data_IF_599501172704
#
_entry.id   IF_599501172704
#
_cell.length_a   1.000
_cell.length_b   1.000
_cell.length_c   1.000
_cell.angle_alpha   90.00
_cell.angle_beta   90.00
_cell.angle_gamma   90.00
#
_symmetry.space_group_name_H-M   'P 1'
#
loop_
_entity.id
_entity.type
_entity.pdbx_description
1 polymer ?
#
# COMPACT_ATOMS: atom_id res chain seq x y z
N UNK A 1 -2.00 -26.30 7.26
CA UNK A 1 -1.52 -24.78 7.61
C UNK A 1 -1.53 -23.67 6.99
N UNK A 2 -2.04 -22.68 6.55
CA UNK A 2 -1.89 -21.63 6.02
C UNK A 2 -0.89 -20.41 6.61
N UNK A 3 -0.35 -20.42 5.95
CA UNK A 3 0.37 -19.45 6.59
C UNK A 3 0.16 -18.34 5.18
N UNK A 4 -0.28 -17.04 5.51
CA UNK A 4 -0.13 -16.22 4.62
C UNK A 4 1.47 -15.89 4.13
N UNK A 5 1.54 -15.87 3.03
CA UNK A 5 3.11 -15.15 2.73
C UNK A 5 3.69 -13.42 3.12
N UNK A 6 4.55 -13.73 3.14
CA UNK A 6 4.96 -12.43 3.83
C UNK A 6 4.39 -11.35 3.03
N UNK A 7 4.95 -11.47 1.41
CA UNK A 7 4.06 -10.38 0.97
C UNK A 7 3.04 -9.89 1.08
N UNK A 8 1.81 -10.87 1.36
CA UNK A 8 0.57 -10.64 1.78
C UNK A 8 0.10 -9.61 2.97
N UNK A 9 1.09 -9.86 4.00
CA UNK A 9 1.20 -9.47 5.27
C UNK A 9 1.79 -8.04 4.72
N UNK A 10 2.71 -7.89 4.49
CA UNK A 10 3.07 -6.49 3.74
C UNK A 10 2.06 -5.55 2.94
N UNK A 11 1.90 -6.57 2.06
CA UNK A 11 0.34 -5.58 1.80
C UNK A 11 -0.45 -4.85 2.53
N UNK A 12 -1.28 -6.01 3.18
CA UNK A 12 -1.96 -6.05 4.15
C UNK A 12 -1.75 -4.44 4.79
N UNK A 13 -0.76 -4.51 5.44
CA UNK A 13 -0.28 -3.30 6.30
C UNK A 13 0.34 -1.96 5.49
N UNK A 14 0.36 -2.19 4.18
CA UNK A 14 0.92 -0.97 3.31
C UNK A 14 -0.38 -0.42 2.89
N UNK A 15 -1.25 -1.06 2.78
CA UNK A 15 -2.74 -0.63 2.65
C UNK A 15 -3.71 0.20 3.64
N UNK A 16 -3.14 -0.56 4.90
CA UNK A 16 -3.60 -0.30 5.83
C UNK A 16 -3.47 0.99 6.54
N UNK A 17 -1.70 1.12 6.50
CA UNK A 17 -1.41 2.50 6.62
C UNK A 17 -1.36 4.08 6.25
N UNK A 18 -2.04 3.40 4.89
CA UNK A 18 -2.20 4.99 4.55
C UNK A 18 -1.05 6.05 4.56
N UNK A 19 0.13 5.77 4.84
CA UNK A 19 1.46 6.64 4.47
C UNK A 19 2.52 5.53 4.67
N UNK A 20 3.67 5.91 4.20
CA UNK A 20 4.77 5.26 3.67
C UNK A 20 5.67 4.67 5.00
N UNK A 21 5.57 2.98 4.57
CA UNK A 21 6.01 2.39 6.22
C UNK A 21 7.28 2.17 5.88
N UNK A 22 8.45 1.98 6.93
CA UNK A 22 9.89 1.86 6.06
C UNK A 22 10.36 0.29 6.64
N UNK A 23 11.02 -0.46 6.30
CA UNK A 23 11.08 -2.14 6.39
C UNK A 23 11.60 -1.77 8.20
N UNK A 24 12.34 -0.93 9.10
CA UNK A 24 12.33 -1.09 10.12
C UNK A 24 10.66 -0.98 10.92
N UNK A 25 9.75 -0.07 10.14
CA UNK A 25 9.06 -0.66 11.03
C UNK A 25 7.83 -1.26 10.70
N UNK A 26 8.40 -2.11 9.19
CA UNK A 26 7.49 -3.35 9.29
C UNK A 26 7.90 -4.91 9.95
N UNK A 27 9.05 -4.14 10.39
CA UNK A 27 9.45 -5.72 11.52
C UNK A 27 9.35 -5.77 12.78
N UNK A 28 8.99 -4.42 13.19
CA UNK A 28 8.99 -3.92 14.44
C UNK A 28 7.00 -4.34 14.89
N UNK A 29 6.37 -4.83 13.53
CA UNK A 29 4.92 -5.13 13.68
C UNK A 29 5.00 -6.48 14.28
N UNK A 30 6.30 -7.53 14.19
CA UNK A 30 6.34 -8.85 14.33
C UNK A 30 6.60 -8.88 15.58
N UNK A 31 5.96 -10.03 16.35
CA UNK A 31 6.50 -10.79 17.69
C UNK A 31 8.08 -10.77 17.67
N UNK A 32 8.83 -10.61 18.85
CA UNK A 32 10.54 -11.03 18.40
C UNK A 32 10.32 -12.27 17.84
N UNK A 33 9.57 -13.41 18.54
CA UNK A 33 10.16 -15.02 17.91
C UNK A 33 9.60 -15.26 16.42
N UNK A 34 8.52 -14.41 15.88
CA UNK A 34 8.13 -14.88 14.55
C UNK A 34 8.57 -13.89 13.78
N UNK A 35 9.62 -12.66 14.03
CA UNK A 35 9.92 -11.37 13.33
C UNK A 35 10.70 -11.93 12.03
N UNK A 36 10.39 -11.59 11.12
CA UNK A 36 11.45 -12.44 9.56
C UNK A 36 12.83 -11.54 9.96
N UNK A 37 13.77 -11.88 8.97
CA UNK A 37 14.73 -11.26 8.74
C UNK A 37 14.66 -9.90 7.51
N UNK A 38 15.50 -8.52 7.90
CA UNK A 38 15.21 -7.62 7.34
C UNK A 38 15.05 -7.95 5.37
N UNK A 39 15.83 -8.98 5.31
CA UNK A 39 16.16 -9.19 3.53
C UNK A 39 14.56 -10.03 2.85
N UNK A 40 14.29 -10.73 3.66
CA UNK A 40 12.74 -11.44 3.30
C UNK A 40 11.87 -10.56 3.07
N UNK A 41 12.07 -9.01 4.00
CA UNK A 41 10.61 -8.29 4.07
C UNK A 41 11.16 -7.42 2.69
N UNK A 42 12.35 -7.07 2.67
CA UNK A 42 12.63 -6.63 1.17
C UNK A 42 12.57 -7.92 -0.14
N UNK A 43 12.52 -8.75 -0.03
CA UNK A 43 12.34 -9.78 -1.01
C UNK A 43 10.55 -9.59 -0.93
N UNK A 44 9.90 -9.17 0.09
CA UNK A 44 8.34 -9.54 -0.33
C UNK A 44 8.07 -8.00 -1.13
N UNK A 45 8.73 -7.24 -0.54
CA UNK A 45 8.41 -5.76 -1.41
C UNK A 45 8.64 -6.11 -2.90
N UNK A 46 9.94 -6.66 -2.69
CA UNK A 46 10.32 -6.88 -4.53
C UNK A 46 9.08 -7.45 -5.17
N UNK A 47 8.43 -8.92 -4.32
CA UNK A 47 7.23 -9.17 -5.27
C UNK A 47 6.40 -8.76 -5.24
N UNK A 48 5.79 -7.58 -4.17
CA UNK A 48 4.37 -7.16 -4.50
C UNK A 48 4.56 -6.09 -5.48
N UNK A 49 5.88 -5.61 -5.76
CA UNK A 49 6.08 -4.72 -6.81
C UNK A 49 6.69 -5.24 -8.54
N UNK A 50 6.45 -6.35 -8.45
CA UNK A 50 6.47 -7.32 -9.56
C UNK A 50 4.72 -7.37 -9.52
N UNK A 51 4.22 -7.85 -8.75
CA UNK A 51 2.88 -8.49 -8.16
C UNK A 51 1.75 -7.22 -9.32
N UNK A 52 2.42 -6.14 -8.77
CA UNK A 52 1.23 -4.57 -9.16
C UNK A 52 1.84 -4.24 -10.78
N UNK A 53 2.50 -4.86 -11.49
CA UNK A 53 2.51 -4.73 -13.06
C UNK A 53 1.39 -4.65 -13.86
N UNK A 54 1.03 -3.70 -14.26
CA UNK A 54 -0.44 -3.73 -15.50
C UNK A 54 -1.72 -3.79 -14.31
N UNK A 55 -1.02 -3.21 -13.21
CA UNK A 55 -2.39 -3.31 -12.32
C UNK A 55 -2.44 -1.96 -12.15
N UNK A 56 -3.67 -0.85 -11.39
CA UNK A 56 -3.62 0.00 -10.98
C UNK A 56 -2.84 1.29 -10.22
N UNK A 57 -2.34 0.05 -9.20
CA UNK A 57 -1.80 1.11 -8.65
C UNK A 57 0.00 0.31 -8.62
N UNK A 58 1.04 0.76 -7.88
CA UNK A 58 2.15 0.57 -7.92
C UNK A 58 2.63 0.59 -6.36
N UNK A 59 4.00 0.03 -6.31
CA UNK A 59 4.63 0.18 -4.98
C UNK A 59 5.92 0.85 -5.48
N UNK A 60 6.10 1.91 -4.25
CA UNK A 60 6.83 3.12 -3.93
C UNK A 60 7.58 3.24 -3.08
N UNK A 61 9.03 2.98 -3.24
CA UNK A 61 9.35 3.44 -2.10
C UNK A 61 10.30 4.94 -2.32
N UNK A 62 9.73 5.73 -1.29
CA UNK A 62 9.83 7.39 -0.94
C UNK A 62 10.96 7.35 0.15
N UNK A 63 11.27 8.90 0.87
CA UNK A 63 12.22 8.92 1.39
C UNK A 63 11.53 8.38 2.98
N UNK A 64 10.43 8.45 3.30
CA UNK A 64 10.23 7.42 4.55
C UNK A 64 9.87 6.29 4.61
N UNK A 65 10.03 5.82 3.41
CA UNK A 65 9.29 4.09 3.34
C UNK A 65 8.70 3.89 2.27
N UNK A 66 8.15 2.70 2.34
CA UNK A 66 6.91 2.47 1.50
C UNK A 66 6.00 2.66 1.27
N UNK A 67 5.09 2.50 -0.16
CA UNK A 67 3.87 2.56 -0.14
C UNK A 67 3.09 2.50 -1.33
N UNK A 68 1.83 1.79 -1.56
CA UNK A 68 0.92 1.70 -2.18
C UNK A 68 0.35 2.71 -2.59
N UNK A 69 0.22 3.24 -4.04
CA UNK A 69 -0.40 4.16 -4.50
C UNK A 69 -0.51 3.99 -5.84
N UNK A 70 -1.80 4.70 -6.54
CA UNK A 70 -1.97 4.41 -7.75
C UNK A 70 -1.32 5.27 -8.46
N UNK A 71 -1.12 4.47 -10.04
CA UNK A 71 -0.11 4.78 -10.85
C UNK A 71 -0.71 6.42 -11.57
N UNK A 72 0.46 7.14 -11.72
CA UNK A 72 0.18 8.57 -12.12
C UNK A 72 -0.84 8.64 -13.41
N UNK A 73 -0.59 7.51 -14.48
CA UNK A 73 -1.83 7.76 -15.50
C UNK A 73 -2.95 8.00 -14.84
N UNK A 74 -3.97 7.40 -13.88
CA UNK A 74 -5.04 7.52 -13.53
C UNK A 74 -5.56 8.66 -12.71
N UNK A 75 -4.78 9.48 -12.56
CA UNK A 75 -4.93 10.85 -11.36
C UNK A 75 -6.09 11.44 -12.00
N UNK A 76 -5.81 11.25 -12.89
CA UNK A 76 -7.07 12.43 -13.34
C UNK A 76 -8.68 11.46 -13.65
N UNK A 77 -8.63 10.59 -13.19
CA UNK A 77 -10.01 9.93 -13.44
C UNK A 77 -9.83 9.84 -11.73
N UNK A 78 -9.20 9.00 -11.13
CA UNK A 78 -9.16 9.24 -9.55
C UNK A 78 -9.74 10.63 -8.73
N UNK A 79 -8.82 11.90 -9.57
CA UNK A 79 -9.22 12.92 -8.87
C UNK A 79 -10.68 13.56 -8.88
N UNK A 80 -11.20 13.40 -9.68
CA UNK A 80 -12.69 13.08 -9.95
C UNK A 80 -14.07 12.73 -8.95
N UNK A 81 -13.17 11.35 -8.10
CA UNK A 81 -14.11 11.13 -7.07
C UNK A 81 -13.82 12.01 -6.21
N UNK A 82 -12.79 13.31 -5.96
CA UNK A 82 -13.09 14.41 -5.04
C UNK A 82 -13.56 15.59 -5.17
N UNK A 83 -13.74 15.63 -6.65
CA UNK A 83 -14.33 17.28 -7.06
C UNK A 83 -15.39 16.99 -6.07
N UNK A 84 -16.03 18.19 -5.84
CA UNK A 84 -16.92 18.92 -5.50
C UNK A 84 -18.17 18.91 -6.99
N UNK A 85 -19.42 18.31 -6.57
CA UNK A 85 -20.38 18.00 -7.54
C UNK A 85 -21.37 18.83 -6.46
N UNK A 86 -21.69 19.86 -7.04
CA UNK A 86 -22.51 20.51 -6.32
C UNK A 86 -24.01 20.01 -6.58
N UNK A 87 -24.23 18.99 -7.15
CA UNK A 87 -25.40 19.46 -7.79
C UNK A 87 -26.22 18.14 -7.02
N UNK A 88 -25.82 16.94 -6.86
CA UNK A 88 -25.78 15.79 -6.57
C UNK A 88 -25.53 15.23 -5.13
N UNK A 89 -24.58 15.50 -4.78
CA UNK A 89 -23.82 14.62 -3.75
C UNK A 89 -24.34 15.91 -2.87
N UNK A 90 -23.98 17.14 -3.14
CA UNK A 90 -24.79 17.97 -1.68
C UNK A 90 -26.07 17.92 -1.26
N UNK A 91 -26.65 17.80 -2.03
CA UNK A 91 -28.30 17.92 -1.65
C UNK A 91 -28.71 16.20 -1.13
N UNK A 92 -27.91 15.11 -1.38
CA UNK A 92 -28.31 13.91 -0.78
C UNK A 92 -27.74 14.33 0.17
N UNK A 93 -26.69 15.19 0.71
CA UNK A 93 -26.32 15.19 2.28
C UNK A 93 -27.00 15.57 3.15
N UNK A 94 -27.55 16.56 2.57
CA UNK A 94 -28.60 17.64 3.41
C UNK A 94 -29.43 17.02 3.71
#
# INVERSE_FOLDING_TARGET
MSQHPLSGVVEAVLLAAGRPVSVEQLLELFDEGQRPPADEVTAALAELQQGYKDRGVELREVASGWRVQIRPQHADVVSRLWQERPSRYSRALL
#
